data_IF_396202332471
#
_entry.id   IF_396202332471
#
_cell.length_a   1.000
_cell.length_b   1.000
_cell.length_c   1.000
_cell.angle_alpha   90.00
_cell.angle_beta   90.00
_cell.angle_gamma   90.00
#
_symmetry.space_group_name_H-M   'P 1'
#
loop_
_entity.id
_entity.type
_entity.pdbx_description
1 polymer ?
#
# COMPACT_ATOMS: atom_id res chain seq x y z
N UNK A 1 14.55 -4.05 3.43
CA UNK A 1 13.80 -5.10 2.85
C UNK A 1 13.80 -4.33 0.78
N UNK A 2 14.59 -3.97 0.58
CA UNK A 2 14.63 -3.88 -0.55
C UNK A 2 14.86 -4.71 -1.35
N UNK A 3 14.22 -5.08 -2.51
CA UNK A 3 13.65 -6.56 -3.34
C UNK A 3 12.92 -7.51 -2.80
N UNK A 4 12.80 -7.70 -1.27
CA UNK A 4 12.40 -8.49 -0.67
C UNK A 4 11.01 -9.36 -0.92
N UNK A 5 11.41 -10.52 -0.81
CA UNK A 5 10.27 -11.26 -1.46
C UNK A 5 9.44 -12.35 -0.56
N UNK A 6 7.80 -11.91 -0.20
CA UNK A 6 7.24 -11.71 1.02
C UNK A 6 5.72 -11.95 0.58
N UNK A 7 5.41 -12.31 -0.92
CA UNK A 7 4.31 -12.77 -1.22
C UNK A 7 3.66 -14.14 -0.51
N UNK A 8 2.31 -13.22 0.04
CA UNK A 8 1.47 -14.02 0.63
C UNK A 8 1.90 -13.94 2.25
N UNK A 9 2.68 -13.35 2.72
CA UNK A 9 3.41 -13.62 3.91
C UNK A 9 2.00 -12.44 4.80
N UNK A 10 2.15 -13.07 6.02
CA UNK A 10 1.53 -12.31 7.52
C UNK A 10 2.47 -11.28 7.88
N UNK A 11 2.46 -9.93 7.60
CA UNK A 11 3.30 -8.64 8.44
C UNK A 11 2.48 -7.88 8.87
N UNK A 12 0.59 -8.60 9.35
CA UNK A 12 -0.85 -8.16 10.14
C UNK A 12 0.14 -7.15 11.43
N UNK A 13 -0.30 -6.27 11.59
CA UNK A 13 0.15 -5.48 12.69
C UNK A 13 1.90 -4.99 12.44
N UNK A 14 2.64 -5.50 11.75
CA UNK A 14 4.08 -5.26 11.78
C UNK A 14 4.49 -3.79 11.95
N UNK A 15 5.47 -3.34 12.81
CA UNK A 15 6.39 -1.99 12.57
C UNK A 15 6.98 -2.19 11.46
N UNK A 16 6.66 -1.46 10.03
CA UNK A 16 7.48 -1.29 9.36
C UNK A 16 8.08 0.49 8.89
N UNK A 17 7.90 1.35 10.01
CA UNK A 17 7.84 2.46 9.88
C UNK A 17 8.98 3.28 9.33
N UNK A 18 9.26 3.91 8.51
CA UNK A 18 10.21 4.19 7.79
C UNK A 18 11.21 3.16 6.70
N UNK A 19 10.56 1.94 7.19
CA UNK A 19 11.38 1.01 6.18
C UNK A 19 11.63 0.92 4.87
N UNK A 20 12.64 0.53 4.18
CA UNK A 20 12.87 0.10 2.81
C UNK A 20 12.94 -0.85 2.09
N UNK A 21 11.22 -0.49 1.25
CA UNK A 21 10.86 -1.62 0.65
C UNK A 21 10.59 -1.43 -0.67
N UNK A 22 11.45 -0.45 -1.28
CA UNK A 22 11.31 -0.30 -2.63
C UNK A 22 12.22 -1.51 -3.45
N UNK A 23 10.89 -1.95 -4.89
CA UNK A 23 10.78 -2.77 -5.52
C UNK A 23 10.54 -4.20 -4.74
N UNK A 24 10.11 -3.95 -3.80
CA UNK A 24 9.39 -5.22 -2.88
C UNK A 24 8.30 -5.76 -3.44
N UNK A 25 8.52 -7.25 -3.35
CA UNK A 25 7.45 -8.07 -3.63
C UNK A 25 6.70 -8.55 -2.96
N UNK A 26 5.41 -8.18 -2.37
CA UNK A 26 4.50 -8.11 -1.33
C UNK A 26 2.87 -8.56 -2.02
N UNK A 27 3.32 -9.52 -3.35
CA UNK A 27 1.49 -9.51 -3.60
C UNK A 27 0.79 -10.65 -2.62
N UNK A 28 -0.63 -10.14 -2.46
CA UNK A 28 -1.10 -10.92 -1.35
C UNK A 28 -0.65 -11.06 0.00
N UNK A 29 0.10 -10.08 -0.07
CA UNK A 29 0.73 -9.77 1.95
C UNK A 29 -0.73 -9.67 2.51
N UNK A 30 -0.81 -9.80 3.43
CA UNK A 30 -1.14 -9.66 4.50
C UNK A 30 -0.49 -8.31 5.41
N UNK A 31 -1.18 -6.84 4.74
CA UNK A 31 -0.18 -5.75 5.51
C UNK A 31 -1.08 -5.15 6.59
N UNK A 32 -2.33 -5.72 7.26
CA UNK A 32 -3.60 -5.04 7.67
C UNK A 32 -3.37 -4.29 8.86
N UNK A 33 -3.54 -3.10 9.78
CA UNK A 33 -3.20 -2.57 10.32
C UNK A 33 -1.36 -2.05 10.32
N UNK A 34 -0.89 -2.84 9.68
CA UNK A 34 0.80 -2.52 9.67
C UNK A 34 1.13 -0.87 10.22
N UNK A 35 2.15 -0.86 10.45
CA UNK A 35 2.75 0.55 10.65
C UNK A 35 3.71 0.99 9.25
N UNK A 36 3.55 1.60 8.38
CA UNK A 36 4.28 2.09 7.17
C UNK A 36 4.58 3.52 7.10
N UNK A 37 4.10 4.66 7.79
CA UNK A 37 4.46 5.68 8.05
C UNK A 37 6.11 5.67 7.98
N UNK A 38 5.84 6.67 6.81
CA UNK A 38 7.34 6.88 5.68
C UNK A 38 7.84 6.03 5.27
N UNK A 39 7.44 5.01 4.87
CA UNK A 39 7.98 3.84 4.41
C UNK A 39 8.25 3.67 3.11
N UNK A 40 9.31 3.80 2.05
CA UNK A 40 9.52 3.64 1.36
C UNK A 40 9.14 2.51 0.11
N UNK A 41 8.00 2.28 -0.32
CA UNK A 41 7.80 1.73 -1.44
C UNK A 41 7.63 2.03 -2.76
N UNK A 42 8.29 2.47 -3.32
CA UNK A 42 8.86 2.83 -4.89
C UNK A 42 8.94 1.52 -5.87
N UNK A 43 8.14 1.77 -6.17
CA UNK A 43 8.06 0.35 -7.04
C UNK A 43 7.83 -0.86 -6.94
N UNK A 44 7.27 -0.86 -5.40
CA UNK A 44 6.98 -2.32 -4.86
C UNK A 44 5.73 -3.02 -5.40
N UNK A 45 5.53 -4.11 -5.43
CA UNK A 45 4.53 -4.68 -6.33
C UNK A 45 3.41 -5.67 -4.31
N UNK A 46 2.56 -4.62 -4.91
CA UNK A 46 1.47 -4.94 -3.72
C UNK A 46 0.43 -5.50 -4.28
N UNK A 47 0.01 -5.89 -5.30
CA UNK A 47 -1.21 -6.69 -6.28
C UNK A 47 -2.21 -7.13 -5.09
N UNK A 48 -3.08 -7.19 -4.86
CA UNK A 48 -3.90 -8.09 -3.79
C UNK A 48 -3.62 -7.89 -2.67
N UNK A 49 -2.73 -7.17 -2.14
CA UNK A 49 -2.90 -6.99 -1.02
C UNK A 49 -3.54 -6.53 -0.11
N UNK A 50 -3.36 -7.19 1.33
CA UNK A 50 -4.73 -6.58 2.16
C UNK A 50 -3.77 -5.31 2.83
N UNK A 51 -4.43 -4.27 2.88
CA UNK A 51 -3.56 -3.40 3.71
C UNK A 51 -4.78 -2.85 4.63
N UNK A 52 -5.96 -3.34 4.82
CA UNK A 52 -6.80 -2.87 5.58
C UNK A 52 -6.54 -1.82 6.84
N UNK A 53 -6.63 -1.22 6.96
CA UNK A 53 -6.41 -0.29 8.19
C UNK A 53 -4.65 0.35 8.50
N UNK A 54 -3.85 -0.39 7.45
CA UNK A 54 -2.79 0.20 7.68
C UNK A 54 -2.20 1.93 7.83
N UNK A 55 -1.35 2.19 8.64
CA UNK A 55 -0.72 3.53 8.16
C UNK A 55 0.47 3.86 7.38
N UNK A 56 -0.33 4.76 5.74
CA UNK A 56 0.84 5.38 4.94
C UNK A 56 1.17 6.85 5.32
N UNK A 57 0.90 7.42 6.22
CA UNK A 57 1.48 8.45 6.44
C UNK A 57 2.59 8.65 6.19
N UNK A 58 2.90 9.92 5.00
CA UNK A 58 4.51 9.90 4.22
C UNK A 58 4.89 8.43 3.93
N UNK A 59 4.52 7.78 3.44
CA UNK A 59 4.85 6.35 2.34
C UNK A 59 4.84 7.13 1.03
N UNK A 60 6.54 6.71 0.77
CA UNK A 60 6.33 6.95 -1.39
C UNK A 60 5.48 5.60 -1.54
N UNK A 61 5.12 6.01 -2.55
CA UNK A 61 4.33 5.03 -3.24
C UNK A 61 4.30 5.19 -5.12
N UNK A 62 5.07 5.91 -5.08
CA UNK A 62 5.82 6.48 -6.38
C UNK A 62 5.92 4.87 -7.18
N UNK A 63 5.24 4.83 -8.45
CA UNK A 63 5.28 3.69 -9.36
C UNK A 63 5.00 2.11 -8.46
N UNK A 64 4.25 2.10 -7.73
CA UNK A 64 3.95 1.29 -6.53
C UNK A 64 2.42 0.31 -7.22
N UNK A 65 2.63 -0.98 -7.12
CA UNK A 65 1.65 -1.78 -7.51
C UNK A 65 -0.23 -2.04 -6.95
N UNK A 66 -0.80 -1.76 -6.61
CA UNK A 66 -1.99 -1.23 -5.77
C UNK A 66 -3.44 -1.79 -6.33
N UNK A 67 -3.21 -2.96 -7.77
CA UNK A 67 -4.38 -3.48 -8.68
C UNK A 67 -4.54 -4.17 -7.86
N UNK A 68 -6.23 -4.50 -7.40
CA UNK A 68 -6.64 -5.42 -6.35
C UNK A 68 -6.49 -5.42 -4.86
N UNK A 69 -5.57 -4.14 -4.36
CA UNK A 69 -5.24 -4.24 -3.27
C UNK A 69 -6.16 -3.51 -2.72
N UNK A 70 -6.67 -3.82 -0.93
CA UNK A 70 -7.67 -3.30 -0.25
C UNK A 70 -7.12 -2.01 0.42
N UNK A 71 -7.11 -1.14 0.25
CA UNK A 71 -6.78 -0.04 0.81
C UNK A 71 -8.36 0.32 1.85
N UNK A 72 -9.30 -0.03 2.21
CA UNK A 72 -10.37 0.17 3.07
C UNK A 72 -9.52 0.50 4.68
N UNK A 73 -9.87 1.92 5.01
CA UNK A 73 -9.36 2.64 6.35
C UNK A 73 -8.44 2.32 6.48
N UNK A 74 -7.45 2.69 5.61
CA UNK A 74 -5.60 3.16 5.68
C UNK A 74 -6.33 4.32 6.03
N UNK A 75 -5.02 4.86 6.68
CA UNK A 75 -4.67 6.11 6.90
C UNK A 75 -3.57 6.75 6.67
N UNK A 76 -3.45 8.69 6.26
CA UNK A 76 -3.01 9.02 5.82
C UNK A 76 -2.26 8.56 4.34
N UNK A 77 -3.42 8.28 3.59
CA UNK A 77 -2.64 8.38 2.37
C UNK A 77 -3.75 9.82 1.76
N UNK A 78 -2.85 9.85 0.47
CA UNK A 78 -2.94 11.36 -0.37
C UNK A 78 -3.79 11.09 -1.56
N UNK A 79 -4.29 11.89 -2.08
CA UNK A 79 -4.94 11.68 -3.22
C UNK A 79 -3.43 11.73 -4.51
N UNK A 80 -2.23 12.21 -4.25
CA UNK A 80 -0.87 12.51 -4.70
C UNK A 80 -0.27 11.34 -4.55
N UNK A 81 -0.85 10.31 -3.61
CA UNK A 81 0.28 9.05 -3.21
C UNK A 81 -0.65 8.33 -4.11
N UNK A 82 -1.80 8.50 -4.38
CA UNK A 82 -2.76 7.62 -5.27
C UNK A 82 -2.52 7.45 -6.74
N UNK A 83 -2.06 8.92 -7.00
CA UNK A 83 -2.38 9.19 -8.43
C UNK A 83 -0.62 8.66 -9.14
N UNK A 84 0.54 8.83 -7.89
CA UNK A 84 1.54 8.17 -8.27
C UNK A 84 1.93 7.31 -8.32
N UNK A 85 0.91 6.00 -7.88
CA UNK A 85 0.92 4.25 -7.48
C UNK A 85 -0.03 4.49 -8.94
N UNK A 86 0.01 3.16 -9.01
CA UNK A 86 -0.98 2.36 -10.23
C UNK A 86 -1.97 1.33 -9.32
N UNK A 87 -3.14 1.90 -9.44
CA UNK A 87 -4.52 1.29 -9.03
C UNK A 87 -5.31 1.32 -10.46
N UNK A 88 -6.43 -0.10 -9.96
CA UNK A 88 -7.44 -0.14 -11.09
C UNK A 88 -9.01 -0.45 -10.38
N UNK A 89 -10.01 -0.84 -11.12
CA UNK A 89 -10.95 -0.84 -10.90
C UNK A 89 -11.43 -1.40 -9.54
N UNK A 90 -10.43 -2.46 -9.52
CA UNK A 90 -10.48 -3.81 -8.38
C UNK A 90 -9.86 -2.96 -6.79
N UNK A 91 -9.18 -2.22 -6.83
CA UNK A 91 -8.98 -1.49 -5.71
C UNK A 91 -9.58 -1.12 -5.01
N UNK A 92 -9.94 -1.27 -3.83
CA UNK A 92 -10.58 -0.92 -2.92
C UNK A 92 -10.09 -0.03 -2.30
N UNK A 93 -10.42 1.74 -2.49
CA UNK A 93 -10.10 2.73 -2.13
C UNK A 93 -10.77 3.34 -0.45
N UNK A 94 -9.89 3.73 0.22
CA UNK A 94 -10.47 4.50 1.71
C UNK A 94 -11.78 5.37 0.98
N UNK A 95 -12.64 5.05 1.85
CA UNK A 95 -13.77 6.17 2.37
C UNK A 95 -13.74 7.85 1.32
N UNK A 96 -13.61 8.26 2.22
CA UNK A 96 -12.39 9.69 1.77
C UNK A 96 -12.13 9.71 0.59
N UNK A 97 -11.71 8.63 -0.10
CA UNK A 97 -10.85 9.28 -2.08
C UNK A 97 -11.70 8.32 -2.33
N UNK A 98 -12.69 7.87 -1.99
CA UNK A 98 -13.92 7.16 -3.04
C UNK A 98 -14.62 8.05 -4.01
N UNK A 99 -15.15 9.20 -3.25
CA UNK A 99 -15.62 10.29 -4.19
C UNK A 99 -14.95 11.26 -5.12
N UNK A 100 -13.08 11.31 -4.90
CA UNK A 100 -12.23 11.81 -5.91
C UNK A 100 -12.10 10.66 -6.68
N UNK A 101 -11.97 9.60 -7.11
CA UNK A 101 -11.73 8.14 -7.99
C UNK A 101 -13.04 8.41 -9.24
N UNK A 102 -12.34 9.01 -10.22
CA UNK A 102 -13.59 9.41 -11.62
C UNK A 102 -12.38 8.21 -12.32
N UNK A 103 -13.01 7.53 -12.21
CA UNK A 103 -12.30 5.96 -13.19
C UNK A 103 -12.77 6.21 -15.10
#
# INVERSE_FOLDING_TARGET
LEGARLARGNLRNANLTGAYLMGALLMGANLSQAKLAQANLMGANLSGANLYGANLEGATLTGARLTGANLDGVKGLSLEQLQSARIDRTTRLPHALKKNASF
#
